data_IF_276260260687
#
_entry.id   IF_276260260687
#
_cell.length_a   1.000
_cell.length_b   1.000
_cell.length_c   1.000
_cell.angle_alpha   90.00
_cell.angle_beta   90.00
_cell.angle_gamma   90.00
#
_symmetry.space_group_name_H-M   'P 1'
#
loop_
_entity.id
_entity.type
_entity.pdbx_description
1 polymer ?
#
# COMPACT_ATOMS: atom_id res chain seq x y z
N UNK A 1 -15.64 24.01 2.10
CA UNK A 1 -16.22 23.94 1.37
C UNK A 1 -15.17 22.73 0.65
N UNK A 2 -15.52 21.65 0.19
CA UNK A 2 -15.13 20.48 -0.73
C UNK A 2 -15.72 20.34 -1.35
N UNK A 3 -15.04 20.00 -2.48
CA UNK A 3 -15.07 20.07 -4.13
C UNK A 3 -15.26 18.56 -4.25
N UNK A 4 -16.17 17.95 -4.66
CA UNK A 4 -16.85 16.19 -4.55
C UNK A 4 -16.78 15.46 -6.07
N UNK A 5 -16.86 16.59 -7.05
CA UNK A 5 -16.98 15.86 -8.18
C UNK A 5 -15.34 16.32 -9.48
N UNK A 6 -14.57 16.70 -9.10
CA UNK A 6 -13.35 16.96 -9.76
C UNK A 6 -11.77 16.34 -8.87
N UNK A 7 -11.47 17.18 -10.00
CA UNK A 7 -9.44 16.73 -10.44
C UNK A 7 -9.05 16.46 -9.09
N UNK A 8 -9.21 16.38 -7.69
CA UNK A 8 -8.94 16.09 -6.78
C UNK A 8 -9.99 16.59 -5.56
N UNK A 9 -10.76 15.22 -5.81
CA UNK A 9 -11.74 14.76 -4.77
C UNK A 9 -11.28 14.78 -3.00
N UNK A 10 -11.54 15.42 -2.30
CA UNK A 10 -10.96 15.51 -1.31
C UNK A 10 -12.64 14.74 -0.32
N UNK A 11 -12.58 13.99 0.36
CA UNK A 11 -13.59 13.77 1.55
C UNK A 11 -15.18 13.60 0.65
N UNK A 12 -15.79 12.49 0.17
CA UNK A 12 -17.00 12.51 0.05
C UNK A 12 -17.53 11.85 1.53
N UNK A 13 -16.51 10.68 1.84
CA UNK A 13 -17.18 9.75 2.90
C UNK A 13 -16.43 9.99 4.64
N UNK A 14 -15.36 10.96 4.42
CA UNK A 14 -14.81 11.67 5.74
C UNK A 14 -15.74 12.91 6.32
N UNK A 15 -16.24 13.58 5.38
CA UNK A 15 -17.62 14.52 5.22
C UNK A 15 -18.77 14.03 6.55
N UNK A 16 -18.81 12.46 5.79
CA UNK A 16 -20.17 11.69 6.08
C UNK A 16 -19.51 11.29 7.66
N UNK A 17 -18.11 10.73 7.71
CA UNK A 17 -17.72 10.19 9.06
C UNK A 17 -17.18 11.27 10.33
N UNK A 18 -16.98 12.43 10.15
CA UNK A 18 -17.17 13.36 11.05
C UNK A 18 -18.27 12.69 12.20
N UNK A 19 -17.58 12.21 13.27
CA UNK A 19 -18.03 11.75 14.48
C UNK A 19 -18.92 12.59 15.21
N UNK A 20 -20.17 11.74 15.11
CA UNK A 20 -21.30 12.27 15.65
C UNK A 20 -20.84 12.49 17.35
N UNK A 21 -20.29 11.55 17.53
CA UNK A 21 -19.28 11.38 19.38
C UNK A 21 -18.94 12.43 19.57
N UNK A 22 -18.03 13.46 18.75
CA UNK A 22 -17.46 14.69 19.38
C UNK A 22 -18.79 16.16 19.29
N UNK A 23 -19.67 15.62 18.58
CA UNK A 23 -20.24 16.90 18.74
C UNK A 23 -21.61 17.30 19.87
N UNK A 24 -21.89 16.62 20.64
CA UNK A 24 -22.57 16.78 21.79
C UNK A 24 -22.37 18.27 23.25
N UNK A 25 -20.68 18.04 22.53
CA UNK A 25 -19.42 18.85 23.72
C UNK A 25 -19.71 19.97 23.43
N UNK A 26 -19.77 20.73 22.53
CA UNK A 26 -20.19 22.11 21.97
C UNK A 26 -20.86 22.18 20.55
N UNK A 27 -22.30 23.08 21.32
CA UNK A 27 -23.30 23.16 20.49
C UNK A 27 -23.44 23.79 19.60
N UNK A 28 -22.19 23.88 18.24
CA UNK A 28 -22.44 24.24 17.48
C UNK A 28 -22.89 23.05 15.84
N UNK A 29 -24.21 23.40 15.56
CA UNK A 29 -25.01 22.83 14.19
C UNK A 29 -24.23 23.27 13.23
N UNK A 30 -23.94 22.29 12.14
CA UNK A 30 -23.53 22.07 10.86
C UNK A 30 -24.99 21.93 9.85
N UNK A 31 -24.87 22.45 9.65
CA UNK A 31 -25.81 22.88 8.62
C UNK A 31 -25.03 22.35 7.20
N UNK A 32 -25.53 21.53 6.44
CA UNK A 32 -25.10 20.55 5.09
C UNK A 32 -25.77 21.25 4.26
N UNK A 33 -24.73 22.36 3.09
CA UNK A 33 -25.64 22.72 2.11
C UNK A 33 -24.92 22.35 0.59
N UNK A 34 -25.68 22.02 -0.15
CA UNK A 34 -24.94 21.54 -1.45
C UNK A 34 -25.39 22.40 -2.39
N UNK A 35 -24.09 22.75 -3.45
CA UNK A 35 -24.79 22.99 -4.87
C UNK A 35 -24.27 22.58 -6.06
N UNK A 36 -25.18 22.31 -6.81
CA UNK A 36 -25.28 21.37 -7.71
C UNK A 36 -25.40 22.09 -9.08
N UNK A 37 -25.94 22.90 -8.77
CA UNK A 37 -26.14 23.85 -10.92
C UNK A 37 -24.73 24.05 -10.61
N UNK A 38 -24.23 24.21 -12.15
CA UNK A 38 -23.05 24.84 -13.15
C UNK A 38 -23.54 26.29 -13.34
N UNK A 39 -22.52 26.90 -13.17
CA UNK A 39 -22.58 28.19 -13.61
C UNK A 39 -22.06 28.49 -14.99
N UNK A 40 -21.21 27.93 -15.27
CA UNK A 40 -20.75 27.46 -16.74
C UNK A 40 -21.09 26.88 -18.30
N UNK A 41 -22.17 25.80 -17.97
CA UNK A 41 -22.97 25.31 -18.92
C UNK A 41 -24.43 24.99 -18.29
N UNK A 42 -24.94 24.28 -19.16
CA UNK A 42 -26.62 23.98 -18.78
C UNK A 42 -26.62 22.56 -17.88
N UNK A 43 -27.89 22.53 -16.95
CA UNK A 43 -28.19 21.25 -16.04
C UNK A 43 -28.03 20.19 -16.58
N UNK A 44 -27.69 19.69 -16.88
CA UNK A 44 -27.83 17.80 -17.70
C UNK A 44 -26.84 17.79 -18.67
N UNK A 45 -26.22 18.90 -18.62
CA UNK A 45 -24.93 18.79 -20.16
C UNK A 45 -24.80 17.25 -20.05
N UNK A 46 -24.73 16.34 -21.66
CA UNK A 46 -24.87 14.74 -22.13
C UNK A 46 -23.35 15.01 -22.10
N UNK A 47 -22.16 15.35 -22.23
CA UNK A 47 -20.93 15.48 -22.11
C UNK A 47 -20.44 15.58 -20.84
N UNK A 48 -20.85 15.97 -20.06
CA UNK A 48 -20.28 16.19 -18.56
C UNK A 48 -21.16 15.07 -18.11
N UNK A 49 -22.16 14.39 -18.44
CA UNK A 49 -22.75 12.82 -17.75
C UNK A 49 -21.62 11.86 -18.22
N UNK A 50 -21.43 12.27 -19.62
CA UNK A 50 -19.97 11.02 -20.40
C UNK A 50 -18.62 10.99 -19.54
N UNK A 51 -18.07 12.44 -19.68
CA UNK A 51 -17.15 12.36 -19.15
C UNK A 51 -17.23 11.73 -17.17
N UNK A 52 -18.30 12.25 -16.76
CA UNK A 52 -18.23 11.74 -15.11
C UNK A 52 -18.44 10.12 -15.45
N UNK A 53 -19.10 9.46 -15.82
CA UNK A 53 -18.87 8.30 -16.43
C UNK A 53 -17.85 7.88 -16.43
N UNK A 54 -16.84 8.34 -17.94
CA UNK A 54 -15.96 7.46 -18.09
C UNK A 54 -15.02 7.86 -17.12
N UNK A 55 -14.59 9.25 -16.35
CA UNK A 55 -14.04 9.09 -15.18
C UNK A 55 -14.24 8.43 -14.25
N UNK A 56 -15.28 7.85 -13.93
CA UNK A 56 -15.82 7.54 -12.67
C UNK A 56 -15.89 8.50 -11.44
N UNK A 57 -16.46 9.83 -11.71
CA UNK A 57 -16.17 10.80 -11.17
C UNK A 57 -17.56 10.77 -9.70
N UNK A 58 -18.76 9.80 -10.76
CA UNK A 58 -20.10 10.05 -9.59
C UNK A 58 -20.17 8.88 -8.95
N UNK A 59 -19.12 8.47 -7.52
CA UNK A 59 -19.08 7.35 -7.00
C UNK A 59 -19.61 7.44 -5.40
N UNK A 60 -21.00 8.64 -5.46
CA UNK A 60 -21.37 8.65 -4.42
C UNK A 60 -22.57 7.55 -4.17
N UNK A 61 -22.76 7.17 -5.81
CA UNK A 61 -24.13 5.69 -5.57
C UNK A 61 -23.94 4.56 -5.75
N UNK A 62 -22.18 4.12 -6.40
CA UNK A 62 -21.56 2.61 -6.87
C UNK A 62 -21.27 2.53 -5.55
N UNK A 63 -20.96 2.53 -4.72
CA UNK A 63 -20.75 1.92 -3.26
C UNK A 63 -21.95 0.90 -2.88
N UNK A 64 -22.29 -0.67 -3.39
CA UNK A 64 -23.52 -1.49 -3.19
C UNK A 64 -23.28 -1.23 -1.42
N UNK A 65 -24.80 -1.20 -0.96
CA UNK A 65 -24.94 -1.88 -0.02
C UNK A 65 -24.65 -3.06 0.59
N UNK A 66 -23.74 -3.94 1.01
CA UNK A 66 -23.72 -4.90 1.47
C UNK A 66 -24.13 -4.89 2.40
N UNK A 67 -25.55 -6.04 2.08
CA UNK A 67 -26.40 -6.68 3.60
C UNK A 67 -26.09 -7.36 4.39
N UNK A 68 -25.32 -8.63 3.78
CA UNK A 68 -24.52 -9.09 4.53
C UNK A 68 -22.62 -9.59 4.28
N UNK A 69 -22.41 -9.25 5.28
CA UNK A 69 -20.11 -9.61 5.62
C UNK A 69 -20.29 -10.99 5.94
N UNK A 70 -19.70 -11.86 5.30
CA UNK A 70 -19.18 -12.99 5.28
C UNK A 70 -18.21 -13.55 6.43
N UNK A 71 -17.99 -14.23 6.73
CA UNK A 71 -16.42 -14.24 7.68
C UNK A 71 -15.00 -14.04 6.71
N UNK A 72 -14.23 -13.49 6.82
CA UNK A 72 -12.88 -12.97 6.22
C UNK A 72 -12.29 -14.33 5.74
N UNK A 73 -12.70 -15.35 6.12
CA UNK A 73 -11.68 -16.79 6.48
C UNK A 73 -12.63 -17.55 4.89
N UNK A 74 -14.09 -17.13 4.39
CA UNK A 74 -14.70 -17.89 3.31
C UNK A 74 -14.04 -16.61 2.21
N UNK A 75 -13.53 -15.79 2.09
CA UNK A 75 -13.47 -14.53 0.95
C UNK A 75 -12.24 -15.53 0.40
N UNK A 76 -12.37 -15.17 -0.92
CA UNK A 76 -11.02 -15.45 -1.93
C UNK A 76 -11.01 -13.75 -2.44
N UNK A 77 -9.17 -14.49 -2.80
CA UNK A 77 -8.89 -12.97 -3.33
C UNK A 77 -8.83 -13.38 -5.15
N UNK A 78 -9.40 -12.54 -5.92
CA UNK A 78 -9.49 -12.62 -7.37
C UNK A 78 -8.21 -11.86 -8.02
N UNK A 79 -7.36 -12.26 -9.32
CA UNK A 79 -7.21 -11.26 -10.12
C UNK A 79 -7.53 -11.08 -11.11
N UNK A 80 -7.48 -9.24 -11.20
CA UNK A 80 -8.53 -9.05 -12.40
C UNK A 80 -8.10 -8.77 -13.64
N UNK A 81 -8.60 -8.90 -14.32
CA UNK A 81 -7.79 -9.06 -16.44
C UNK A 81 -8.24 -7.04 -16.14
N UNK A 82 -7.23 -6.62 -16.58
CA UNK A 82 -7.35 -5.30 -16.62
C UNK A 82 -7.64 -5.02 -18.58
N UNK A 83 -7.14 -5.95 -19.59
CA UNK A 83 -8.05 -5.83 -21.01
C UNK A 83 -9.16 -5.98 -20.96
N UNK A 84 -9.66 -7.06 -20.00
CA UNK A 84 -10.94 -7.13 -19.55
C UNK A 84 -12.08 -6.08 -18.92
N UNK A 85 -11.09 -5.84 -18.09
CA UNK A 85 -11.77 -4.42 -16.92
C UNK A 85 -11.55 -3.14 -17.71
N UNK A 86 -11.24 -2.92 -18.83
CA UNK A 86 -10.82 -1.41 -19.43
C UNK A 86 -11.97 -1.65 -21.38
N UNK A 87 -12.17 -3.09 -21.31
CA UNK A 87 -13.03 -3.28 -22.47
C UNK A 87 -14.52 -2.19 -23.09
N UNK A 88 -14.80 -2.13 -21.78
CA UNK A 88 -16.23 -0.79 -21.82
C UNK A 88 -16.96 -1.57 -22.10
N UNK A 89 -16.73 -3.09 -21.64
CA UNK A 89 -18.31 -3.71 -21.51
C UNK A 89 -19.36 -3.06 -20.58
N UNK A 90 -20.37 -3.26 -20.47
CA UNK A 90 -21.41 -3.04 -19.58
C UNK A 90 -21.65 -3.61 -18.16
N UNK A 91 -20.82 -5.16 -18.10
CA UNK A 91 -20.44 -5.45 -16.79
C UNK A 91 -19.17 -4.97 -16.25
N UNK A 92 -18.44 -4.67 -17.01
CA UNK A 92 -16.87 -4.35 -16.77
C UNK A 92 -17.30 -2.75 -16.22
N UNK A 93 -17.60 -2.20 -16.88
CA UNK A 93 -18.09 -0.40 -16.52
C UNK A 93 -18.44 -0.57 -15.18
N UNK A 94 -19.42 -1.53 -14.73
CA UNK A 94 -20.36 -1.36 -13.53
C UNK A 94 -19.33 -1.64 -12.35
N UNK A 95 -18.32 -2.82 -12.78
CA UNK A 95 -17.14 -3.61 -12.06
C UNK A 95 -16.27 -2.38 -11.83
N UNK A 96 -15.62 -1.75 -12.84
CA UNK A 96 -14.87 -1.00 -12.59
C UNK A 96 -15.41 0.44 -11.32
N UNK A 97 -16.52 1.13 -12.20
CA UNK A 97 -16.75 2.09 -11.34
C UNK A 97 -17.31 1.86 -9.65
N UNK A 98 -17.53 0.68 -9.28
CA UNK A 98 -17.55 -0.24 -8.18
C UNK A 98 -15.99 0.25 -7.67
N UNK A 99 -15.24 -0.32 -8.26
CA UNK A 99 -13.82 -0.82 -7.71
C UNK A 99 -13.30 1.09 -7.33
N UNK A 100 -13.35 1.53 -8.34
CA UNK A 100 -13.06 3.13 -8.34
C UNK A 100 -13.80 3.96 -6.93
N UNK A 101 -15.13 3.13 -6.95
CA UNK A 101 -15.88 3.92 -5.36
C UNK A 101 -15.17 3.48 -4.01
N UNK A 102 -14.44 2.31 -4.23
CA UNK A 102 -13.71 1.80 -3.16
C UNK A 102 -12.60 2.56 -2.80
N UNK A 103 -12.10 2.81 -4.37
CA UNK A 103 -10.73 4.07 -3.95
C UNK A 103 -10.64 5.35 -3.36
N UNK A 104 -11.79 5.77 -3.82
CA UNK A 104 -12.57 6.96 -3.63
C UNK A 104 -12.42 7.02 -1.66
N UNK A 105 -13.25 6.24 -1.82
CA UNK A 105 -13.91 6.26 -0.21
C UNK A 105 -13.07 5.74 0.86
N UNK A 106 -11.69 4.93 -0.04
CA UNK A 106 -10.49 4.43 1.23
C UNK A 106 -9.25 6.04 1.27
N UNK A 107 -9.21 6.81 0.21
CA UNK A 107 -7.67 7.36 0.01
C UNK A 107 -7.98 9.00 0.30
N UNK A 108 -7.23 9.34 1.22
CA UNK A 108 -7.42 11.15 1.22
C UNK A 108 -7.31 12.29 0.15
N UNK A 109 -6.71 11.12 -0.92
CA UNK A 109 -6.46 12.25 -2.34
C UNK A 109 -6.57 11.53 -3.11
N UNK A 110 -7.31 11.60 -4.73
CA UNK A 110 -7.27 10.56 -5.94
C UNK A 110 -7.15 11.66 -6.90
N UNK A 111 -6.57 11.44 -8.13
CA UNK A 111 -6.46 12.34 -9.04
C UNK A 111 -7.10 11.32 -10.22
N UNK A 112 -7.54 12.06 -11.26
CA UNK A 112 -8.19 11.21 -12.33
C UNK A 112 -7.18 10.32 -13.05
N UNK A 113 -6.21 10.68 -12.99
CA UNK A 113 -4.73 10.14 -13.58
C UNK A 113 -4.56 9.19 -13.27
N UNK A 114 -4.99 8.50 -11.89
CA UNK A 114 -4.62 7.31 -11.18
C UNK A 114 -5.55 6.03 -12.13
N UNK A 115 -6.50 6.73 -12.67
CA UNK A 115 -7.10 5.57 -13.36
C UNK A 115 -6.37 5.22 -14.65
N UNK A 116 -5.91 6.41 -15.29
CA UNK A 116 -5.20 6.43 -16.57
C UNK A 116 -3.36 5.24 -16.35
N UNK A 117 -3.29 5.70 -15.06
CA UNK A 117 -1.74 4.72 -14.63
C UNK A 117 -2.17 3.80 -14.70
N UNK A 118 -3.56 3.39 -14.30
CA UNK A 118 -3.60 1.85 -13.92
C UNK A 118 -4.38 0.93 -15.27
N UNK A 119 -4.52 1.53 -16.16
CA UNK A 119 -4.89 1.67 -17.83
C UNK A 119 -3.86 1.24 -18.40
N UNK A 120 -2.22 2.00 -18.46
CA UNK A 120 -1.92 2.08 -19.57
C UNK A 120 -0.12 1.56 -18.65
N UNK A 121 0.47 1.43 -17.42
CA UNK A 121 1.40 0.82 -16.75
C UNK A 121 0.91 -1.07 -16.84
N UNK A 122 2.05 -1.60 -17.59
CA UNK A 122 2.02 -2.98 -17.60
C UNK A 122 2.00 -3.69 -16.54
N UNK A 123 2.79 -3.00 -15.33
CA UNK A 123 3.30 -3.44 -13.77
C UNK A 123 2.50 -3.34 -12.80
N UNK A 124 1.42 -2.68 -13.15
CA UNK A 124 0.06 -2.64 -12.51
C UNK A 124 -0.50 -3.62 -12.44
N UNK A 125 -0.42 -4.14 -11.27
CA UNK A 125 -1.70 -5.86 -10.94
C UNK A 125 -2.73 -4.85 -10.59
N UNK A 126 -3.78 -5.90 -10.63
CA UNK A 126 -4.95 -5.42 -9.63
C UNK A 126 -5.86 -7.09 -9.37
N UNK A 127 -5.89 -6.36 -7.52
CA UNK A 127 -6.36 -7.51 -6.81
C UNK A 127 -8.10 -7.20 -6.03
N UNK A 128 -8.96 -8.14 -6.27
CA UNK A 128 -10.23 -7.78 -5.84
C UNK A 128 -10.52 -9.32 -4.68
N UNK A 129 -10.83 -8.58 -3.42
CA UNK A 129 -11.53 -9.45 -1.89
C UNK A 129 -12.75 -9.75 -2.51
N UNK A 130 -13.67 -10.91 -2.67
CA UNK A 130 -14.65 -11.10 -2.84
C UNK A 130 -15.51 -11.80 -1.88
N UNK A 131 -16.83 -11.97 -1.20
CA UNK A 131 -17.53 -12.80 -0.97
C UNK A 131 -17.83 -14.12 -1.53
N UNK A 132 -18.08 -15.30 -0.78
CA UNK A 132 -18.55 -16.22 -1.25
C UNK A 132 -19.32 -16.09 -2.56
N UNK A 133 -19.33 -16.55 -3.68
CA UNK A 133 -20.48 -16.04 -5.27
C UNK A 133 -21.11 -17.54 -5.35
N UNK A 134 -22.11 -17.28 -4.89
CA UNK A 134 -23.55 -18.21 -5.13
C UNK A 134 -23.56 -18.47 -6.95
N UNK A 135 -23.30 -19.38 -7.70
CA UNK A 135 -23.07 -19.65 -8.60
C UNK A 135 -24.56 -19.53 -9.37
N UNK A 136 -25.66 -19.91 -8.69
CA UNK A 136 -26.86 -19.75 -8.90
C UNK A 136 -27.49 -18.44 -9.07
N UNK A 137 -26.93 -17.19 -8.67
CA UNK A 137 -27.35 -16.16 -8.79
C UNK A 137 -26.24 -15.09 -9.97
N UNK A 138 -26.79 -15.18 -11.28
CA UNK A 138 -26.49 -14.43 -12.02
C UNK A 138 -25.62 -12.93 -11.69
N UNK A 139 -25.88 -12.44 -10.70
CA UNK A 139 -25.58 -11.20 -9.62
C UNK A 139 -23.92 -11.04 -9.79
N UNK A 140 -23.57 -9.14 -9.90
CA UNK A 140 -21.83 -8.86 -10.15
C UNK A 140 -21.63 -9.10 -8.47
N UNK A 141 -20.63 -9.78 -8.42
CA UNK A 141 -19.75 -10.03 -6.88
C UNK A 141 -19.81 -9.01 -5.94
N UNK A 142 -20.29 -8.99 -5.01
CA UNK A 142 -19.55 -7.69 -3.90
C UNK A 142 -18.34 -7.31 -3.98
N UNK A 143 -17.40 -6.48 -4.01
CA UNK A 143 -16.07 -6.19 -3.70
C UNK A 143 -15.87 -5.39 -1.93
N UNK A 144 -15.30 -6.73 -1.61
CA UNK A 144 -15.05 -6.29 -0.57
C UNK A 144 -13.70 -5.40 0.02
N UNK A 145 -12.83 -5.99 -0.57
CA UNK A 145 -11.41 -4.86 -0.52
C UNK A 145 -10.67 -5.10 -2.27
N UNK A 146 -10.08 -4.13 -2.65
CA UNK A 146 -8.72 -3.31 -3.41
C UNK A 146 -7.86 -3.69 -3.27
N UNK A 147 -6.97 -4.16 -3.77
CA UNK A 147 -5.25 -4.22 -3.97
C UNK A 147 -4.63 -3.67 -4.90
N UNK A 148 -4.09 -2.61 -5.55
CA UNK A 148 -3.37 -2.55 -6.37
C UNK A 148 -1.68 -2.81 -6.11
N UNK A 149 -1.13 -3.34 -6.74
CA UNK A 149 0.47 -3.34 -6.73
C UNK A 149 0.93 -3.00 -7.99
N UNK A 150 2.00 -3.06 -7.61
CA UNK A 150 2.90 -2.58 -8.80
C UNK A 150 4.36 -3.20 -8.67
N UNK A 151 4.79 -3.66 -10.03
CA UNK A 151 6.36 -4.91 -9.77
C UNK A 151 6.78 -3.78 -9.91
N UNK A 152 8.34 -4.09 -8.99
CA UNK A 152 9.28 -2.73 -9.21
C UNK A 152 10.97 -3.49 -8.72
N UNK A 153 11.89 -3.30 -9.22
CA UNK A 153 13.24 -3.99 -9.18
C UNK A 153 13.42 -4.13 -10.24
N UNK A 154 14.56 -5.75 -10.44
CA UNK A 154 14.51 -5.95 -11.59
C UNK A 154 16.19 -5.15 -12.38
N UNK A 155 16.33 -4.28 -11.90
CA UNK A 155 17.27 -2.77 -12.27
C UNK A 155 18.65 -3.36 -12.19
N UNK A 156 19.24 -3.28 -13.56
CA UNK A 156 20.36 -3.20 -13.69
C UNK A 156 21.64 -2.42 -12.38
N UNK A 157 22.45 -3.25 -12.30
CA UNK A 157 24.01 -3.04 -11.43
C UNK A 157 24.20 -1.60 -12.26
N UNK A 158 24.60 -1.53 -13.11
CA UNK A 158 25.24 -0.35 -14.07
C UNK A 158 23.97 0.32 -13.50
N UNK A 159 22.55 0.61 -14.08
CA UNK A 159 21.75 1.48 -13.33
C UNK A 159 21.59 2.02 -12.38
N UNK A 160 21.98 1.30 -11.15
CA UNK A 160 21.75 1.83 -9.87
C UNK A 160 23.08 2.11 -9.69
N UNK A 161 23.91 2.14 -10.23
CA UNK A 161 25.88 2.58 -10.10
C UNK A 161 25.15 3.71 -10.34
N UNK A 162 25.10 4.03 -11.78
CA UNK A 162 24.68 5.42 -12.49
C UNK A 162 23.61 6.49 -11.78
N UNK A 163 22.39 6.19 -11.18
CA UNK A 163 21.66 6.54 -10.32
C UNK A 163 22.35 7.32 -9.05
N UNK A 164 22.74 6.73 -8.31
CA UNK A 164 24.06 6.94 -7.14
C UNK A 164 24.98 8.04 -7.64
N UNK A 165 25.41 8.08 -8.33
CA UNK A 165 26.30 8.83 -9.05
C UNK A 165 26.13 10.51 -9.11
N UNK A 166 24.90 10.02 -10.53
CA UNK A 166 23.80 11.30 -10.72
C UNK A 166 23.43 11.90 -10.08
N UNK A 167 22.98 11.21 -8.76
CA UNK A 167 21.89 12.00 -7.79
C UNK A 167 20.60 11.63 -7.93
N UNK A 168 20.39 11.14 -9.57
CA UNK A 168 18.73 11.73 -10.04
C UNK A 168 18.46 9.96 -9.56
N UNK A 169 17.04 10.08 -9.28
CA UNK A 169 16.15 8.84 -9.37
C UNK A 169 15.35 9.28 -10.53
N UNK A 170 15.42 8.47 -11.42
CA UNK A 170 14.41 8.15 -12.63
C UNK A 170 12.41 8.15 -12.09
N UNK A 171 11.74 8.14 -12.60
CA UNK A 171 10.31 7.84 -12.26
C UNK A 171 9.69 6.48 -12.29
N UNK A 172 8.78 6.21 -11.13
CA UNK A 172 8.85 4.51 -10.98
C UNK A 172 10.24 4.29 -10.11
N UNK A 173 9.86 2.57 -9.91
CA UNK A 173 10.62 2.12 -8.88
C UNK A 173 11.22 2.61 -7.18
N UNK A 174 9.89 3.34 -6.69
CA UNK A 174 10.32 3.65 -5.79
C UNK A 174 11.16 3.58 -4.60
N UNK A 175 10.55 1.83 -4.24
CA UNK A 175 11.02 1.47 -3.05
C UNK A 175 13.14 1.29 -3.53
N UNK A 176 13.08 0.28 -4.88
CA UNK A 176 14.60 0.16 -4.92
C UNK A 176 15.39 1.62 -5.20
N UNK A 177 14.72 2.70 -5.81
CA UNK A 177 15.20 4.32 -5.72
C UNK A 177 15.81 4.39 -4.88
N UNK A 178 14.82 4.05 -3.54
CA UNK A 178 14.84 4.98 -2.14
C UNK A 178 15.96 4.47 -1.16
N UNK A 179 15.80 2.84 -1.22
CA UNK A 179 16.89 1.87 -0.52
C UNK A 179 18.00 2.15 -1.13
N UNK A 180 18.63 2.28 -2.46
CA UNK A 180 19.52 2.82 -2.98
C UNK A 180 20.27 3.91 -2.39
N UNK A 181 19.40 5.20 -2.18
CA UNK A 181 19.36 6.29 -1.44
C UNK A 181 19.68 6.15 -0.02
N UNK A 182 18.89 5.51 0.62
CA UNK A 182 19.26 5.62 2.09
C UNK A 182 20.39 4.95 2.47
N UNK A 183 20.54 3.62 1.76
CA UNK A 183 21.51 2.82 1.91
C UNK A 183 23.10 2.63 1.38
N UNK A 184 23.30 3.50 0.38
CA UNK A 184 24.04 3.08 -0.96
C UNK A 184 24.32 1.96 -1.47
N UNK A 185 22.90 1.13 -1.09
CA UNK A 185 23.37 -0.03 -1.47
C UNK A 185 22.72 -0.39 -2.92
N UNK A 186 24.01 -0.98 -4.26
CA UNK A 186 24.18 -1.27 -5.19
C UNK A 186 23.42 -2.68 -5.56
N UNK A 187 22.71 -3.61 -4.57
CA UNK A 187 22.19 -5.03 -4.83
C UNK A 187 20.98 -5.02 -4.87
N UNK A 188 20.27 -4.07 -3.79
CA UNK A 188 19.19 -4.46 -3.85
C UNK A 188 18.60 -3.81 -4.98
N UNK A 189 18.53 -2.85 -5.12
CA UNK A 189 17.49 -2.44 -6.97
C UNK A 189 17.18 -3.43 -7.86
N UNK A 190 18.54 -4.95 -7.80
CA UNK A 190 18.23 -6.05 -8.62
C UNK A 190 17.22 -7.14 -8.27
N UNK A 191 16.89 -7.19 -6.78
CA UNK A 191 15.70 -7.77 -6.23
C UNK A 191 14.68 -7.67 -7.53
N UNK A 192 13.57 -8.29 -7.97
CA UNK A 192 12.58 -7.94 -7.89
C UNK A 192 11.43 -8.35 -6.76
N UNK A 193 10.70 -7.14 -6.76
CA UNK A 193 9.14 -6.54 -5.83
C UNK A 193 8.51 -6.36 -6.22
N UNK A 194 7.16 -6.35 -5.15
CA UNK A 194 6.14 -5.49 -5.78
C UNK A 194 5.74 -4.33 -4.44
N UNK A 195 5.35 -3.63 -4.80
CA UNK A 195 4.72 -2.44 -4.06
C UNK A 195 3.37 -2.24 -3.99
N UNK A 196 2.91 -2.75 -2.91
CA UNK A 196 1.14 -2.30 -2.58
C UNK A 196 0.95 -1.02 -2.50
N UNK A 197 0.62 -0.84 -3.89
CA UNK A 197 0.38 1.25 -4.04
C UNK A 197 -0.96 1.29 -3.35
N UNK A 198 -1.39 0.70 -3.35
CA UNK A 198 -3.34 0.93 -3.25
C UNK A 198 -3.96 -0.19 -2.15
N UNK A 199 -4.68 0.06 -1.00
CA UNK A 199 -5.53 -0.55 -0.37
C UNK A 199 -6.94 -0.03 0.15
N UNK A 200 -8.09 -0.92 -0.76
CA UNK A 200 -9.12 0.01 -0.15
C UNK A 200 -10.40 -1.11 0.09
N UNK A 201 -10.67 -1.37 1.54
CA UNK A 201 -11.77 -1.76 2.00
C UNK A 201 -12.75 -1.16 2.46
N UNK A 202 -14.24 -2.18 1.98
CA UNK A 202 -15.30 -1.77 1.82
C UNK A 202 -15.53 -0.82 3.28
N UNK A 203 -16.47 0.84 3.69
CA UNK A 203 -16.86 1.34 4.28
C UNK A 203 -17.06 0.44 5.38
N UNK A 204 -18.09 0.12 5.14
CA UNK A 204 -19.01 -0.95 6.18
C UNK A 204 -18.05 -2.20 6.49
N UNK A 205 -16.95 -2.53 6.12
CA UNK A 205 -16.12 -3.82 6.50
C UNK A 205 -14.50 -3.71 6.88
N UNK A 206 -14.94 -2.07 7.11
CA UNK A 206 -13.72 -1.55 8.22
C UNK A 206 -13.77 -2.09 9.74
N UNK A 207 -12.15 -2.59 9.89
CA UNK A 207 -11.84 -2.93 11.10
C UNK A 207 -12.65 -4.46 11.22
N UNK A 208 -12.86 -4.97 10.81
CA UNK A 208 -14.10 -6.44 10.27
C UNK A 208 -12.45 -7.44 10.21
N UNK A 209 -11.34 -6.67 9.49
CA UNK A 209 -10.15 -7.87 9.41
C UNK A 209 -9.95 -8.22 7.83
N UNK A 210 -10.77 -7.64 6.73
CA UNK A 210 -11.10 -8.14 5.36
C UNK A 210 -9.66 -7.74 4.63
N UNK A 211 -9.34 -6.69 4.78
CA UNK A 211 -7.89 -5.83 4.64
C UNK A 211 -6.32 -6.89 5.15
N UNK A 212 -6.35 -7.19 6.19
CA UNK A 212 -5.95 -8.49 6.94
C UNK A 212 -5.65 -9.20 5.61
N UNK A 213 -7.17 -10.16 5.77
CA UNK A 213 -7.35 -11.20 5.04
C UNK A 213 -6.24 -11.38 3.86
N UNK A 214 -6.94 -10.05 3.13
CA UNK A 214 -6.57 -9.93 1.73
C UNK A 214 -4.50 -9.82 1.59
N UNK A 215 -3.93 -8.93 1.95
CA UNK A 215 -2.67 -8.76 1.83
C UNK A 215 -1.81 -10.44 3.12
N UNK A 216 -2.80 -10.73 3.41
CA UNK A 216 -2.09 -12.40 3.65
C UNK A 216 -2.47 -13.16 2.44
N UNK A 217 -3.58 -13.66 1.95
CA UNK A 217 -3.83 -14.00 0.68
C UNK A 217 -2.77 -13.46 -1.12
N UNK A 218 -2.39 -12.10 -0.38
CA UNK A 218 -1.40 -11.82 -1.24
C UNK A 218 -0.08 -12.25 -1.06
N UNK A 219 0.32 -12.73 0.35
CA UNK A 219 1.00 -13.21 0.56
C UNK A 219 1.65 -13.79 -0.11
N UNK A 220 0.69 -15.00 0.79
CA UNK A 220 1.06 -16.41 -0.02
C UNK A 220 0.66 -16.93 -1.43
N UNK A 221 -0.05 -16.60 -1.99
CA UNK A 221 0.00 -16.24 -3.61
C UNK A 221 1.30 -15.56 -3.78
N UNK A 222 2.37 -15.19 -3.49
CA UNK A 222 3.47 -14.52 -4.22
C UNK A 222 4.72 -15.30 -3.55
N UNK A 223 4.31 -16.15 -2.46
CA UNK A 223 4.94 -17.11 -2.02
C UNK A 223 5.35 -18.42 -2.60
N UNK A 224 4.12 -18.62 -3.46
CA UNK A 224 3.86 -19.72 -4.27
C UNK A 224 3.00 -21.21 -3.36
N UNK A 225 2.43 -20.76 -1.93
CA UNK A 225 1.86 -21.18 -1.13
C UNK A 225 0.23 -22.05 -2.07
N UNK A 226 -0.12 -21.23 -2.65
CA UNK A 226 -1.67 -21.60 -3.54
C UNK A 226 -1.50 -22.34 -4.44
N UNK A 227 -0.68 -22.13 -5.33
CA UNK A 227 -0.88 -22.84 -6.64
C UNK A 227 -0.29 -24.22 -6.40
N UNK A 228 -1.02 -25.05 -6.90
CA UNK A 228 -1.07 -26.29 -7.04
C UNK A 228 -0.45 -26.57 -8.62
N UNK A 229 0.51 -26.17 -9.47
CA UNK A 229 0.84 -26.79 -10.43
C UNK A 229 1.96 -27.93 -10.12
N UNK A 230 1.71 -28.78 -10.37
CA UNK A 230 2.12 -30.16 -10.87
C UNK A 230 2.86 -29.92 -12.39
N UNK A 231 4.13 -30.56 -12.08
CA UNK A 231 5.25 -29.69 -12.96
C UNK A 231 4.20 -30.39 -14.14
N UNK A 232 4.00 -29.45 -15.60
CA UNK A 232 3.70 -28.98 -16.41
C UNK A 232 4.27 -27.60 -17.14
N UNK A 233 4.73 -28.07 -18.85
CA UNK A 233 5.19 -27.15 -18.91
C UNK A 233 4.98 -25.51 -19.21
N UNK A 234 5.91 -24.87 -19.44
CA UNK A 234 5.93 -23.38 -20.21
C UNK A 234 4.45 -22.97 -21.06
N UNK A 235 3.52 -22.78 -20.36
CA UNK A 235 2.30 -22.26 -21.22
C UNK A 235 2.43 -20.91 -21.50
N UNK A 236 2.74 -20.87 -22.97
CA UNK A 236 3.53 -19.86 -24.28
C UNK A 236 2.28 -19.00 -23.90
N UNK A 237 1.55 -17.54 -22.96
CA UNK A 237 1.24 -16.83 -23.28
C UNK A 237 0.09 -16.57 -24.67
N UNK A 238 -1.06 -17.10 -24.79
CA UNK A 238 -1.40 -16.88 -26.13
C UNK A 238 -0.92 -15.50 -26.84
N UNK A 239 -0.59 -15.39 -27.51
CA UNK A 239 0.47 -14.50 -28.69
C UNK A 239 -0.88 -14.32 -29.23
N UNK A 240 -1.85 -13.19 -28.59
CA UNK A 240 -2.90 -12.56 -29.38
C UNK A 240 -2.32 -11.89 -30.88
N UNK A 241 -2.70 -12.58 -31.97
CA UNK A 241 -1.89 -12.50 -32.92
C UNK A 241 -2.35 -10.91 -33.43
N UNK A 242 -1.47 -9.74 -33.02
CA UNK A 242 -2.07 -8.60 -33.55
C UNK A 242 -2.20 -8.48 -35.30
N UNK A 243 -2.82 -8.83 -35.82
CA UNK A 243 -2.79 -9.44 -37.19
C UNK A 243 -2.88 -7.95 -38.10
N UNK A 244 -2.09 -7.52 -38.23
CA UNK A 244 -2.07 -6.43 -39.36
C UNK A 244 -3.09 -5.39 -39.10
N UNK A 245 -3.57 -5.05 -38.66
CA UNK A 245 -4.63 -3.96 -38.67
C UNK A 245 -3.75 -2.81 -37.77
N UNK A 246 -3.16 -2.68 -37.14
CA UNK A 246 -2.57 -1.68 -36.24
C UNK A 246 -1.48 -0.84 -36.61
N UNK A 247 -0.92 -1.29 -38.32
CA UNK A 247 0.04 -0.35 -38.52
C UNK A 247 -0.41 0.38 -39.27
N UNK A 248 -1.61 0.85 -40.00
CA UNK A 248 -2.05 1.39 -40.79
C UNK A 248 -3.19 2.01 -40.66
N UNK A 249 -3.51 2.16 -39.50
CA UNK A 249 -4.64 3.04 -39.13
C UNK A 249 -3.72 4.32 -38.48
N UNK A 250 -4.01 5.17 -39.06
CA UNK A 250 -3.53 6.70 -38.71
C UNK A 250 -4.06 6.77 -37.50
N UNK A 251 -3.98 7.40 -36.35
CA UNK A 251 -4.06 8.22 -34.96
C UNK A 251 -5.14 8.79 -35.01
N UNK A 252 -5.97 9.33 -36.42
CA UNK A 252 -7.20 10.02 -36.12
C UNK A 252 -8.71 8.98 -36.70
N UNK A 253 -8.04 7.67 -36.79
CA UNK A 253 -9.46 6.79 -37.31
C UNK A 253 -9.04 5.33 -35.96
N UNK A 254 -9.02 5.65 -34.87
CA UNK A 254 -9.30 4.24 -34.01
C UNK A 254 -10.34 3.71 -33.62
N UNK A 255 -11.29 2.83 -34.55
CA UNK A 255 -12.71 2.40 -34.76
C UNK A 255 -12.27 1.49 -33.27
N UNK A 256 -13.13 1.69 -32.48
CA UNK A 256 -13.61 1.02 -31.18
C UNK A 256 -14.17 0.13 -31.67
N UNK A 257 -13.99 -1.61 -31.59
CA UNK A 257 -14.68 -2.26 -31.85
C UNK A 257 -14.48 -2.92 -30.82
N UNK A 258 -15.41 -3.90 -30.09
CA UNK A 258 -15.10 -4.64 -28.82
C UNK A 258 -14.31 -5.95 -29.60
N UNK A 259 -13.44 -5.69 -28.49
CA UNK A 259 -12.42 -7.35 -29.23
C UNK A 259 -12.93 -8.63 -28.62
N UNK A 260 -13.30 -9.15 -29.81
CA UNK A 260 -13.79 -10.75 -30.02
C UNK A 260 -12.87 -11.86 -29.09
N UNK A 261 -13.42 -12.74 -28.59
CA UNK A 261 -12.39 -13.41 -27.72
C UNK A 261 -11.82 -13.11 -26.27
N UNK A 262 -12.05 -12.44 -25.59
CA UNK A 262 -11.76 -11.34 -24.32
C UNK A 262 -11.56 -12.38 -23.18
N UNK A 263 -10.55 -12.39 -22.23
CA UNK A 263 -10.69 -13.61 -21.12
C UNK A 263 -11.05 -12.77 -19.92
N UNK A 264 -11.52 -13.93 -18.99
CA UNK A 264 -12.32 -13.47 -18.11
C UNK A 264 -11.99 -12.69 -17.37
N UNK A 265 -12.79 -11.22 -17.12
CA UNK A 265 -12.56 -10.47 -15.70
C UNK A 265 -11.95 -10.81 -14.33
N UNK A 266 -12.36 -11.81 -14.47
CA UNK A 266 -11.50 -12.47 -13.13
C UNK A 266 -11.00 -13.78 -13.14
N UNK A 267 -10.13 -13.54 -12.33
CA UNK A 267 -8.84 -14.94 -12.60
C UNK A 267 -9.00 -15.67 -11.50
N UNK A 268 -9.20 -16.45 -10.86
CA UNK A 268 -8.81 -17.60 -9.52
C UNK A 268 -7.30 -17.55 -9.54
N UNK A 269 -6.44 -16.91 -8.30
CA UNK A 269 -5.26 -17.05 -7.93
C UNK A 269 -4.52 -18.59 -8.19
N UNK A 270 -5.24 -19.37 -7.94
CA UNK A 270 -5.00 -21.03 -8.07
C UNK A 270 -4.35 -21.14 -9.85
N UNK A 271 -5.23 -20.77 -10.50
CA UNK A 271 -5.07 -20.87 -11.53
C UNK A 271 -4.04 -19.74 -12.63
N UNK A 272 -3.85 -18.77 -11.66
CA UNK A 272 -2.36 -18.00 -12.45
C UNK A 272 -1.05 -18.34 -11.41
N UNK A 273 -0.06 -18.74 -12.49
CA UNK A 273 1.34 -18.22 -11.76
C UNK A 273 1.56 -17.28 -11.46
N UNK A 274 2.41 -16.90 -10.08
CA UNK A 274 2.45 -15.53 -9.57
C UNK A 274 4.01 -15.39 -9.78
N UNK A 275 4.50 -14.07 -10.24
CA UNK A 275 5.79 -13.75 -10.46
C UNK A 275 6.49 -13.95 -9.47
N UNK A 276 8.02 -14.20 -9.98
CA UNK A 276 9.07 -14.59 -8.69
C UNK A 276 9.56 -13.29 -7.86
N UNK A 277 8.94 -12.91 -6.22
CA UNK A 277 9.43 -11.78 -6.02
C UNK A 277 10.45 -12.09 -4.36
N UNK A 278 11.16 -10.94 -4.62
CA UNK A 278 11.79 -11.46 -3.35
C UNK A 278 11.26 -10.48 -2.29
N UNK A 279 10.26 -9.60 -2.32
CA UNK A 279 10.03 -8.97 -0.97
C UNK A 279 8.31 -7.96 -1.63
N UNK A 280 7.64 -7.77 -0.56
CA UNK A 280 6.55 -7.28 -0.35
C UNK A 280 6.86 -5.46 -0.25
N UNK A 281 6.58 -4.39 -0.88
CA UNK A 281 6.44 -3.38 -0.26
C UNK A 281 5.60 -2.58 -0.29
N UNK A 282 5.41 -1.00 0.58
CA UNK A 282 4.82 -0.29 1.14
C UNK A 282 4.84 1.02 1.28
N UNK A 283 4.04 2.03 0.55
CA UNK A 283 4.82 3.50 1.22
C UNK A 283 3.19 4.31 1.51
N UNK A 284 3.30 4.58 2.75
CA UNK A 284 1.94 5.11 3.32
C UNK A 284 2.20 6.12 4.18
N UNK A 285 1.88 7.51 4.17
CA UNK A 285 1.19 8.78 5.43
C UNK A 285 1.45 7.50 6.87
N UNK A 286 2.67 8.13 7.73
CA UNK A 286 2.48 7.23 8.99
C UNK A 286 1.51 8.06 10.07
N UNK A 287 0.84 6.93 10.10
CA UNK A 287 -0.17 7.15 11.48
C UNK A 287 -0.08 5.88 12.59
N UNK A 288 -0.46 6.33 13.50
CA UNK A 288 -0.33 4.83 14.33
C UNK A 288 -1.72 3.71 13.73
N UNK A 289 -2.78 3.67 13.16
CA UNK A 289 -3.79 2.83 12.44
C UNK A 289 -2.81 1.87 11.47
N UNK A 290 -2.57 3.10 10.63
CA UNK A 290 -1.75 1.93 9.32
C UNK A 290 -0.27 1.29 9.75
N UNK A 291 0.55 1.95 10.49
CA UNK A 291 1.48 1.30 10.75
C UNK A 291 1.07 -0.32 11.87
N UNK A 292 0.38 0.03 12.64
CA UNK A 292 0.21 -1.29 13.38
C UNK A 292 -0.88 -2.14 12.61
N UNK A 293 -0.98 -1.69 11.18
CA UNK A 293 -1.85 -2.97 10.10
C UNK A 293 -0.61 -3.29 9.83
N UNK A 294 0.27 -2.66 8.67
CA UNK A 294 1.08 -3.13 8.38
C UNK A 294 2.86 -4.14 9.20
N UNK A 295 2.75 -3.86 10.54
CA UNK A 295 3.24 -4.26 11.23
C UNK A 295 2.70 -5.75 11.74
N UNK A 296 1.25 -5.86 11.81
CA UNK A 296 0.76 -6.78 12.19
C UNK A 296 0.91 -8.18 11.07
N UNK A 297 1.17 -7.57 9.65
CA UNK A 297 1.53 -8.52 8.77
C UNK A 297 3.08 -8.53 8.09
N UNK A 298 4.54 -8.15 9.03
CA UNK A 298 5.35 -7.95 9.18
C UNK A 298 6.28 -7.66 8.00
N UNK A 299 5.44 -6.39 8.07
CA UNK A 299 6.03 -4.98 7.21
C UNK A 299 7.04 -4.47 7.80
N UNK A 300 8.71 -4.21 7.74
CA UNK A 300 9.45 -3.53 8.07
C UNK A 300 9.78 -1.96 7.54
N UNK A 301 9.74 -1.33 8.48
CA UNK A 301 10.06 0.37 8.15
C UNK A 301 11.50 0.43 7.69
N UNK A 302 12.15 0.45 6.62
CA UNK A 302 13.31 1.01 6.08
C UNK A 302 13.37 2.71 6.17
N UNK A 303 12.15 3.44 6.08
CA UNK A 303 12.53 4.71 6.08
C UNK A 303 11.46 5.58 6.34
N UNK A 304 11.28 6.86 6.61
CA UNK A 304 10.74 7.59 7.26
C UNK A 304 11.32 9.17 7.06
N UNK A 305 10.41 9.81 5.97
CA UNK A 305 10.62 10.97 5.47
C UNK A 305 10.50 12.18 6.33
N UNK A 306 11.23 13.08 6.88
CA UNK A 306 11.43 14.11 7.87
C UNK A 306 10.86 15.45 7.35
N UNK A 307 10.70 15.30 6.40
CA UNK A 307 9.17 16.53 5.39
C UNK A 307 8.38 16.10 5.70
N UNK A 308 7.20 16.28 6.50
CA UNK A 308 5.60 15.92 6.42
C UNK A 308 5.15 16.45 5.40
N UNK A 309 4.09 15.89 4.38
CA UNK A 309 3.21 16.20 3.63
C UNK A 309 2.53 17.50 3.76
N UNK A 310 3.27 18.13 2.81
CA UNK A 310 1.81 19.45 3.01
C UNK A 310 0.68 19.52 2.82
N UNK A 311 -0.10 18.17 2.32
CA UNK A 311 -1.64 17.56 2.49
C UNK A 311 -2.06 17.64 3.76
N UNK A 312 -1.56 16.25 3.84
CA UNK A 312 -2.12 15.29 4.99
C UNK A 312 -1.70 15.83 6.19
N UNK A 313 0.05 16.69 6.49
CA UNK A 313 0.60 17.06 7.49
C UNK A 313 1.48 15.57 7.85
N UNK A 314 1.48 14.03 7.39
CA UNK A 314 2.10 13.34 7.82
C UNK A 314 3.53 12.40 7.05
N UNK A 315 4.17 12.10 7.85
CA UNK A 315 5.22 11.50 7.26
C UNK A 315 5.55 10.24 6.71
N UNK A 316 5.96 10.53 5.44
CA UNK A 316 5.81 9.09 4.62
C UNK A 316 6.68 7.94 5.31
N UNK A 317 5.85 7.13 5.38
CA UNK A 317 6.90 5.93 5.65
C UNK A 317 6.94 4.69 4.92
N UNK A 318 7.96 4.38 4.08
CA UNK A 318 7.95 2.90 3.34
C UNK A 318 8.88 1.81 4.21
N UNK A 319 8.00 0.82 3.92
CA UNK A 319 8.39 -0.48 4.72
C UNK A 319 8.43 -1.71 3.76
N UNK A 320 8.97 -2.93 3.86
CA UNK A 320 9.37 -4.05 2.96
C UNK A 320 8.99 -5.47 4.10
N UNK A 321 8.30 -6.08 3.59
CA UNK A 321 8.23 -7.42 3.80
C UNK A 321 9.01 -8.14 3.41
N UNK A 322 10.16 -8.96 3.62
CA UNK A 322 10.91 -10.41 3.09
C UNK A 322 9.52 -11.53 2.53
N UNK A 323 10.05 -11.87 1.21
CA UNK A 323 9.64 -12.90 0.61
C UNK A 323 10.46 -14.12 1.24
N UNK A 324 9.59 -15.56 1.35
CA UNK A 324 10.68 -16.93 0.82
C UNK A 324 10.86 -17.04 -0.51
N UNK A 325 12.39 -16.83 -1.05
CA UNK A 325 12.84 -16.98 -1.97
C UNK A 325 14.10 -17.98 -1.96
N UNK A 326 14.49 -19.23 -2.73
CA UNK A 326 14.96 -20.20 -2.84
C UNK A 326 16.69 -19.36 -2.99
N UNK A 327 16.94 -18.42 -3.92
CA UNK A 327 17.86 -17.22 -3.87
C UNK A 327 18.59 -17.11 -3.02
N UNK A 328 17.65 -16.71 -1.63
CA UNK A 328 18.44 -15.88 -0.65
C UNK A 328 18.25 -16.73 0.28
N UNK A 329 19.68 -17.61 0.81
CA UNK A 329 19.88 -18.28 2.12
C UNK A 329 19.52 -17.10 3.42
N UNK A 330 18.28 -17.15 4.55
CA UNK A 330 18.16 -16.37 4.89
C UNK A 330 19.49 -16.86 6.23
N UNK A 331 20.03 -15.83 6.93
CA UNK A 331 20.50 -16.34 8.18
C UNK A 331 19.73 -16.77 8.77
N UNK A 332 20.23 -17.62 10.56
CA UNK A 332 19.56 -18.63 10.95
C UNK A 332 18.63 -17.44 11.78
N UNK A 333 18.21 -16.02 11.61
CA UNK A 333 16.78 -15.04 12.26
C UNK A 333 16.16 -15.30 11.14
N UNK A 334 15.20 -16.70 10.98
CA UNK A 334 13.94 -16.54 10.36
C UNK A 334 12.97 -15.85 10.11
N UNK A 335 13.11 -14.64 10.78
CA UNK A 335 11.59 -13.15 10.53
C UNK A 335 12.07 -12.09 9.04
N UNK A 336 13.47 -11.86 9.35
CA UNK A 336 13.88 -10.56 8.86
C UNK A 336 14.73 -11.24 7.83
N UNK A 337 15.68 -12.48 7.25
CA UNK A 337 16.14 -12.44 6.36
C UNK A 337 17.59 -11.67 5.77
N UNK A 338 17.32 -11.21 4.53
CA UNK A 338 18.09 -10.07 4.09
C UNK A 338 18.15 -8.63 4.82
N UNK A 339 16.50 -8.70 5.26
CA UNK A 339 16.55 -7.15 5.75
C UNK A 339 17.07 -6.49 7.31
N UNK A 340 17.38 -7.74 7.84
CA UNK A 340 18.19 -7.65 9.41
C UNK A 340 19.01 -6.07 9.11
N UNK A 341 20.19 -5.99 8.92
CA UNK A 341 20.95 -5.20 9.13
C UNK A 341 20.14 -3.78 8.53
N UNK A 342 19.76 -3.73 7.55
CA UNK A 342 19.14 -2.53 7.13
C UNK A 342 18.21 -1.84 8.40
N UNK A 343 17.38 -2.87 9.12
CA UNK A 343 16.68 -2.82 9.91
C UNK A 343 17.43 -1.67 11.32
N UNK A 344 18.09 -2.66 11.47
CA UNK A 344 19.37 -2.21 12.64
C UNK A 344 19.76 -0.50 12.64
N UNK A 345 20.22 -0.34 11.08
CA UNK A 345 20.74 0.78 11.02
C UNK A 345 19.22 1.92 10.63
N UNK A 346 18.18 1.32 10.03
CA UNK A 346 17.42 2.75 10.19
C UNK A 346 16.84 2.95 11.61
N UNK A 347 16.66 2.02 12.43
CA UNK A 347 16.13 1.82 14.47
C UNK A 347 17.38 3.31 14.68
N UNK A 348 18.45 2.96 14.42
CA UNK A 348 19.65 3.71 15.06
C UNK A 348 19.56 5.34 14.44
N UNK A 349 19.15 5.23 13.15
CA UNK A 349 19.26 6.45 12.60
C UNK A 349 17.92 7.30 12.74
N UNK A 350 16.32 6.23 12.76
CA UNK A 350 15.12 6.99 13.71
C UNK A 350 15.42 7.73 15.09
N UNK A 351 15.79 6.49 15.95
CA UNK A 351 16.62 7.16 17.50
C UNK A 351 17.25 8.77 17.50
N UNK A 352 17.73 8.68 17.12
CA UNK A 352 18.80 10.05 16.64
C UNK A 352 18.19 10.97 15.96
N UNK A 353 17.35 10.51 15.20
CA UNK A 353 15.89 11.66 14.47
C UNK A 353 14.97 12.37 15.80
N UNK A 354 14.64 11.10 16.48
CA UNK A 354 13.27 11.97 17.57
C UNK A 354 13.67 13.19 18.20
N UNK A 355 14.86 13.50 18.10
CA UNK A 355 15.16 14.76 19.00
C UNK A 355 15.17 16.13 17.51
N UNK A 356 15.06 15.54 16.93
CA UNK A 356 15.16 17.08 15.64
C UNK A 356 13.83 17.05 14.76
N UNK A 357 13.74 16.27 13.52
CA UNK A 357 13.00 16.32 12.51
C UNK A 357 11.65 15.27 13.03
N UNK A 358 11.48 14.54 14.10
CA UNK A 358 10.65 14.16 14.46
C UNK A 358 10.15 14.23 15.93
N UNK A 359 10.37 15.47 16.44
CA UNK A 359 9.88 16.19 18.22
C UNK A 359 8.68 15.61 18.21
N UNK A 360 8.17 16.37 17.40
CA UNK A 360 6.19 16.43 17.40
C UNK A 360 5.39 15.33 16.99
N UNK A 361 6.37 13.76 16.91
CA UNK A 361 5.86 12.56 16.78
C UNK A 361 5.68 12.41 17.76
N UNK A 362 4.07 11.68 17.47
CA UNK A 362 3.41 10.81 18.77
C UNK A 362 4.24 10.24 19.49
N UNK A 363 4.89 9.78 20.28
CA UNK A 363 5.44 9.04 21.76
C UNK A 363 4.83 7.88 21.01
N UNK A 364 3.72 7.60 21.36
CA UNK A 364 3.23 6.42 21.09
C UNK A 364 3.12 5.47 19.91
N UNK A 365 3.37 6.36 18.82
CA UNK A 365 3.54 6.15 17.47
C UNK A 365 5.56 6.00 17.40
N UNK A 366 5.97 6.99 17.91
CA UNK A 366 7.67 6.74 17.88
C UNK A 366 7.72 5.35 18.37
N UNK A 367 7.67 4.66 19.88
CA UNK A 367 7.61 3.92 20.43
C UNK A 367 7.42 2.69 19.19
N UNK A 368 6.42 2.55 18.79
CA UNK A 368 5.77 1.31 17.78
C UNK A 368 6.59 1.38 16.87
N UNK A 369 7.45 1.92 16.47
CA UNK A 369 8.40 2.18 15.27
C UNK A 369 9.23 1.76 15.61
N UNK A 370 9.85 2.35 16.97
CA UNK A 370 11.14 1.52 17.48
C UNK A 370 11.34 0.34 17.85
N UNK A 371 9.73 -0.34 18.22
CA UNK A 371 9.96 -1.39 19.52
C UNK A 371 8.30 -2.44 19.45
N UNK A 372 8.61 -3.56 18.17
CA UNK A 372 7.91 -4.19 17.69
C UNK A 372 7.22 -5.14 18.78
N UNK A 373 8.46 -5.62 19.37
CA UNK A 373 7.68 -6.05 20.63
C UNK A 373 8.60 -5.72 21.97
N UNK A 374 8.28 -5.77 22.99
CA UNK A 374 9.10 -5.49 24.22
C UNK A 374 8.95 -7.01 25.03
N UNK A 375 10.40 -7.22 24.24
CA UNK A 375 10.76 -9.10 24.80
C UNK A 375 11.24 -8.67 26.20
N UNK A 376 10.13 -9.32 27.06
CA UNK A 376 10.45 -9.71 28.46
C UNK A 376 11.58 -10.91 28.59
N UNK A 377 11.94 -11.50 27.71
CA UNK A 377 12.52 -12.79 27.76
C UNK A 377 14.02 -12.08 28.54
N UNK A 378 14.17 -12.35 29.52
CA UNK A 378 15.06 -12.68 30.11
C UNK A 378 16.43 -13.74 29.48
N UNK A 379 16.74 -12.98 28.94
CA UNK A 379 18.34 -13.64 28.45
C UNK A 379 19.19 -12.96 29.43
N UNK A 380 19.63 -13.83 30.09
CA UNK A 380 20.58 -13.93 30.87
C UNK A 380 21.91 -13.39 30.26
N UNK A 381 22.21 -12.36 29.99
CA UNK A 381 23.49 -11.19 30.17
C UNK A 381 24.67 -12.37 30.10
N UNK A 382 25.28 -12.52 28.86
CA UNK A 382 26.42 -13.38 28.85
C UNK A 382 27.40 -12.50 29.60
N UNK A 383 28.50 -13.64 30.22
CA UNK A 383 29.53 -12.88 31.15
C UNK A 383 30.16 -11.73 30.22
N UNK A 384 30.77 -11.94 28.40
CA UNK A 384 30.85 -11.41 27.47
C UNK A 384 30.22 -9.92 27.66
N UNK A 385 28.92 -9.74 27.53
CA UNK A 385 28.08 -8.39 27.03
C UNK A 385 27.95 -7.60 28.85
N UNK A 386 28.37 -8.32 29.95
CA UNK A 386 28.42 -7.52 30.99
C UNK A 386 29.82 -6.62 31.03
N UNK A 387 30.74 -7.60 30.83
CA UNK A 387 32.11 -6.45 30.46
C UNK A 387 32.32 -5.46 29.45
N UNK A 388 31.85 -5.77 28.33
CA UNK A 388 31.73 -4.59 27.52
C UNK A 388 30.83 -3.29 27.85
N UNK A 389 29.28 -3.75 28.34
CA UNK A 389 28.85 -2.45 29.19
C UNK A 389 29.20 -1.94 30.06
N UNK A 390 30.17 -2.77 31.00
CA UNK A 390 31.12 -1.61 31.84
C UNK A 390 32.35 -0.63 31.48
N UNK A 391 32.48 -1.20 30.44
CA UNK A 391 33.57 -0.19 29.34
C UNK A 391 33.43 0.70 29.08
N UNK A 392 32.10 0.85 28.10
CA UNK A 392 31.13 1.30 27.66
C UNK A 392 30.47 2.39 28.41
N UNK A 393 30.31 2.39 29.62
CA UNK A 393 29.50 3.05 30.42
C UNK A 393 30.29 4.17 31.25
N UNK A 394 32.15 3.78 31.04
CA UNK A 394 32.74 4.24 31.50
C UNK A 394 33.69 5.59 30.46
N UNK A 395 33.17 4.98 29.08
CA UNK A 395 33.75 6.28 28.19
C UNK A 395 32.44 6.69 28.33
N UNK A 396 30.82 6.37 28.41
CA UNK A 396 29.95 7.46 27.85
C UNK A 396 30.01 7.91 29.72
N UNK A 397 29.58 7.78 30.88
CA UNK A 397 29.53 8.38 32.03
C UNK A 397 31.20 9.10 32.66
N UNK A 398 31.07 10.10 33.25
CA UNK A 398 32.19 10.55 34.23
C UNK A 398 32.00 10.24 35.49
N UNK A 399 32.75 9.96 36.45
CA UNK A 399 32.82 9.71 37.57
C UNK A 399 31.97 10.67 38.40
N UNK A 400 31.92 11.99 37.93
CA UNK A 400 30.82 13.29 38.29
C UNK A 400 28.90 12.73 38.56
N UNK A 401 29.11 11.84 37.04
CA UNK A 401 27.66 11.64 36.43
C UNK A 401 27.10 10.33 37.08
N UNK A 402 27.78 9.13 37.35
CA UNK A 402 27.17 8.20 38.58
C UNK A 402 27.38 8.99 39.88
N UNK A 403 27.97 9.84 39.99
CA UNK A 403 27.74 10.09 41.73
C UNK A 403 26.10 11.30 41.84
N UNK A 404 25.97 12.30 40.91
CA UNK A 404 24.54 12.38 40.02
C UNK A 404 23.34 11.93 40.35
N UNK A 405 23.64 10.16 39.64
CA UNK A 405 23.06 9.42 39.36
C UNK A 405 22.69 8.57 40.76
N UNK A 406 23.63 8.46 41.90
CA UNK A 406 23.96 8.18 42.96
C UNK A 406 22.61 8.78 44.01
N UNK A 407 22.89 9.98 44.07
CA UNK A 407 22.11 11.32 44.54
C UNK A 407 20.81 11.16 44.09
N UNK A 408 20.50 11.41 42.96
CA UNK A 408 18.68 11.21 42.17
C UNK A 408 18.32 10.20 42.76
N UNK A 409 18.79 8.51 43.12
CA UNK A 409 18.57 7.06 43.24
C UNK A 409 18.44 7.46 44.73
N UNK A 410 18.87 8.40 45.56
CA UNK A 410 18.86 8.21 47.25
C UNK A 410 17.98 9.78 47.02
N UNK A 411 17.18 10.30 46.21
CA UNK A 411 15.96 11.33 46.49
C UNK A 411 16.87 12.85 46.75
N UNK A 412 17.75 12.75 46.62
CA UNK A 412 18.88 13.99 47.40
C UNK A 412 19.08 15.39 46.38
N UNK A 413 18.47 14.53 44.96
CA UNK A 413 18.50 15.55 43.88
C UNK A 413 17.20 15.54 43.16
N UNK A 414 16.10 16.92 42.72
CA UNK A 414 15.49 16.96 41.52
C UNK A 414 15.78 16.07 40.32
N UNK A 415 15.00 16.04 39.28
CA UNK A 415 14.87 15.26 37.96
C UNK A 415 15.64 15.97 36.78
#
# INVERSE_FOLDING_TARGET
MSCLHFKEPSEYLDALHVPSALFWLVGRLFKKIELNESIRYASGDPIETWLNELLCLDLANSIPNISRLPHPEHCQLYYVNRDTLFSYHKESEVFLQRMMALYVASHYKNSPNDLQLMADAPAHHLFVLLGPVNESENQLPDILCVIQVCLEGQISRKSAIRSLNEGHAPSGDQIPWKFCEQFQDNVFPSLSGARIVRIAVHPSALRLGYGSAAVKLLSSYYQGEMTVFKDAEEVEEPDVTISEAAEKASLLEESIKPRANLPPLLVNLEDRRPEKLHYLGVSFGLTQELFRFWRKHSFYPFYVGQIPSAVTGEHTCMALSPLNSDDIKAGDSIQLGFLEPFYKDFRQRFRRLLGTSFRHLNFKLAMSVLASKIDFSHHEPSEHDTSITLKLLRDVLSPHDMKRLEAYSNNLVDY
#
